data_IF_046750804396
#
_entry.id   IF_046750804396
#
_cell.length_a   1.000
_cell.length_b   1.000
_cell.length_c   1.000
_cell.angle_alpha   90.00
_cell.angle_beta   90.00
_cell.angle_gamma   90.00
#
_symmetry.space_group_name_H-M   'P 1'
#
loop_
_entity.id
_entity.type
_entity.pdbx_description
1 polymer ?
#
# COMPACT_ATOMS: atom_id res chain seq x y z
N UNK A 1 -4.92 -7.21 -8.57
CA UNK A 1 -4.85 -8.26 -9.79
C UNK A 1 -5.69 -7.63 -10.82
N UNK A 2 -5.40 -7.04 -11.93
CA UNK A 2 -6.23 -6.46 -13.11
C UNK A 2 -7.42 -7.62 -13.21
N UNK A 3 -8.83 -6.62 -13.63
CA UNK A 3 -10.27 -6.91 -14.11
C UNK A 3 -9.87 -7.62 -15.15
N UNK A 4 -10.71 -8.45 -15.44
CA UNK A 4 -10.85 -9.59 -17.17
C UNK A 4 -11.48 -7.99 -18.04
N UNK A 5 -12.16 -6.97 -18.04
CA UNK A 5 -12.05 -6.36 -19.02
C UNK A 5 -10.89 -5.21 -18.78
N UNK A 6 -10.11 -4.80 -17.85
CA UNK A 6 -8.82 -4.05 -18.19
C UNK A 6 -8.30 -4.61 -18.57
N UNK A 7 -7.33 -5.95 -18.32
CA UNK A 7 -6.94 -6.74 -19.50
C UNK A 7 -7.07 -6.58 -21.05
N UNK A 8 -8.27 -7.01 -21.20
CA UNK A 8 -8.97 -6.82 -22.87
C UNK A 8 -8.69 -5.19 -22.71
N UNK A 9 -9.01 -4.04 -22.28
CA UNK A 9 -8.41 -2.92 -22.46
C UNK A 9 -7.19 -2.24 -22.49
N UNK A 10 -6.79 -3.01 -21.95
CA UNK A 10 -5.14 -3.08 -21.89
C UNK A 10 -4.25 -3.25 -23.24
N UNK A 11 -5.01 -4.44 -23.70
CA UNK A 11 -4.75 -4.98 -24.83
C UNK A 11 -4.79 -4.45 -26.17
N UNK A 12 -5.77 -3.58 -25.83
CA UNK A 12 -6.25 -2.94 -27.01
C UNK A 12 -5.82 -1.73 -26.94
N UNK A 13 -5.59 -0.72 -25.99
CA UNK A 13 -5.01 0.02 -25.81
C UNK A 13 -3.16 -0.02 -26.79
N UNK A 14 -2.35 -1.07 -26.05
CA UNK A 14 -1.65 -1.64 -26.33
C UNK A 14 -1.45 -1.86 -28.08
N UNK A 15 -2.62 -2.61 -28.28
CA UNK A 15 -2.36 -2.22 -30.13
C UNK A 15 -2.75 -0.72 -31.28
N UNK A 16 -3.54 -0.57 -30.14
CA UNK A 16 -3.64 1.32 -30.68
C UNK A 16 -2.34 2.00 -30.77
N UNK A 17 -1.67 2.06 -29.76
CA UNK A 17 -0.63 2.88 -29.52
C UNK A 17 0.75 1.97 -30.40
N UNK A 18 0.93 0.57 -30.84
CA UNK A 18 1.73 0.33 -31.49
C UNK A 18 1.27 0.28 -33.47
N UNK A 19 -0.08 0.36 -33.38
CA UNK A 19 -0.22 0.68 -34.73
C UNK A 19 0.02 2.35 -35.08
N UNK A 20 -0.25 3.32 -34.46
CA UNK A 20 -0.30 4.30 -34.36
C UNK A 20 1.30 5.00 -34.56
N UNK A 21 2.02 4.54 -33.50
CA UNK A 21 3.75 4.29 -32.97
C UNK A 21 4.74 4.73 -34.51
N UNK A 22 5.51 5.15 -34.68
CA UNK A 22 6.76 5.30 -35.42
C UNK A 22 7.45 4.34 -34.76
N UNK A 23 8.26 3.66 -35.99
CA UNK A 23 9.52 2.64 -35.73
C UNK A 23 10.43 3.51 -34.74
N UNK A 24 10.66 2.69 -33.20
CA UNK A 24 11.82 2.86 -32.53
C UNK A 24 13.20 2.52 -33.48
N UNK A 25 13.78 3.44 -32.63
CA UNK A 25 16.02 2.89 -32.69
C UNK A 25 16.16 1.70 -33.03
N UNK A 26 15.46 0.69 -32.42
CA UNK A 26 15.59 -0.70 -31.82
C UNK A 26 14.89 -1.46 -32.92
N UNK A 27 13.83 -1.22 -33.10
CA UNK A 27 13.09 -1.65 -34.96
C UNK A 27 13.75 -1.46 -35.69
N UNK A 28 14.07 -0.12 -36.35
CA UNK A 28 14.93 0.69 -37.35
C UNK A 28 16.69 -0.25 -37.23
N UNK A 29 16.99 -0.45 -36.69
CA UNK A 29 18.15 -0.39 -36.15
C UNK A 29 18.12 -2.74 -36.44
N UNK A 30 17.26 -3.32 -36.32
CA UNK A 30 17.04 -4.42 -36.75
C UNK A 30 16.50 -5.08 -38.12
N UNK A 31 16.16 -3.94 -38.85
CA UNK A 31 15.90 -3.88 -40.31
C UNK A 31 17.07 -3.70 -41.14
N UNK A 32 17.64 -2.88 -40.48
CA UNK A 32 19.10 -2.66 -41.19
C UNK A 32 20.08 -3.82 -41.02
N UNK A 33 20.28 -4.58 -39.66
CA UNK A 33 21.39 -5.58 -39.33
C UNK A 33 20.88 -6.35 -40.79
N UNK A 34 18.97 -6.82 -40.32
CA UNK A 34 18.83 -8.16 -41.21
C UNK A 34 19.04 -7.67 -43.08
N UNK A 35 18.40 -6.49 -43.69
CA UNK A 35 19.17 -6.31 -44.81
C UNK A 35 20.55 -6.50 -45.21
N UNK A 36 21.58 -6.43 -44.00
CA UNK A 36 23.13 -6.40 -44.17
C UNK A 36 23.47 -7.99 -44.39
N UNK A 37 22.92 -8.49 -43.44
CA UNK A 37 22.59 -10.22 -43.51
C UNK A 37 22.04 -10.83 -44.62
N UNK A 38 21.11 -10.40 -44.86
CA UNK A 38 20.68 -10.55 -46.31
C UNK A 38 21.52 -10.41 -47.72
N UNK A 39 22.45 -9.03 -47.40
CA UNK A 39 23.54 -8.94 -48.89
C UNK A 39 24.54 -9.70 -48.49
N UNK A 40 25.27 -9.71 -47.39
CA UNK A 40 26.33 -10.89 -47.06
C UNK A 40 26.02 -11.94 -47.29
N UNK A 41 24.95 -12.97 -47.20
CA UNK A 41 24.40 -14.18 -47.85
C UNK A 41 24.27 -14.01 -49.00
N UNK A 42 23.98 -13.23 -50.10
CA UNK A 42 24.05 -12.87 -51.36
C UNK A 42 25.40 -12.77 -51.77
N UNK A 43 26.69 -12.53 -51.10
CA UNK A 43 27.83 -12.44 -51.14
C UNK A 43 28.64 -11.28 -51.77
N UNK A 44 27.89 -10.19 -51.33
CA UNK A 44 27.40 -8.91 -52.39
C UNK A 44 28.27 -7.52 -51.12
N UNK A 45 29.18 -8.14 -50.49
CA UNK A 45 29.42 -7.40 -49.52
C UNK A 45 30.60 -7.97 -48.55
N UNK A 46 31.78 -7.26 -48.47
CA UNK A 46 33.11 -7.95 -47.54
C UNK A 46 32.95 -7.90 -46.04
N UNK A 47 33.60 -8.91 -45.09
CA UNK A 47 33.22 -8.99 -44.23
C UNK A 47 33.44 -7.94 -42.46
N UNK A 48 34.78 -7.29 -43.19
CA UNK A 48 35.77 -6.16 -42.89
C UNK A 48 34.87 -4.81 -41.96
N UNK A 49 34.22 -5.11 -41.48
CA UNK A 49 34.14 -4.31 -39.98
C UNK A 49 33.08 -4.60 -38.62
N UNK A 50 32.20 -5.15 -39.59
CA UNK A 50 30.57 -5.53 -38.65
C UNK A 50 30.49 -6.43 -37.66
N UNK A 51 31.34 -7.20 -37.80
CA UNK A 51 31.15 -8.43 -37.23
C UNK A 51 31.43 -8.27 -35.70
N UNK A 52 32.06 -7.09 -34.92
CA UNK A 52 32.27 -7.25 -34.01
C UNK A 52 31.32 -6.20 -33.09
N UNK A 53 29.84 -6.29 -33.56
CA UNK A 53 29.41 -5.20 -32.65
C UNK A 53 28.25 -6.25 -32.25
N UNK A 54 27.99 -6.15 -30.81
CA UNK A 54 27.00 -6.76 -30.59
C UNK A 54 25.38 -6.74 -31.31
N UNK A 55 24.86 -7.40 -31.91
CA UNK A 55 23.48 -7.42 -32.67
C UNK A 55 22.45 -6.79 -32.02
N UNK A 56 21.39 -6.58 -32.16
CA UNK A 56 19.90 -6.06 -31.84
C UNK A 56 19.56 -7.41 -31.17
N UNK A 57 19.91 -8.64 -31.82
CA UNK A 57 19.12 -10.23 -31.37
C UNK A 57 19.70 -10.66 -30.37
N UNK A 58 21.49 -10.20 -30.30
CA UNK A 58 21.92 -10.61 -28.58
C UNK A 58 21.88 -9.51 -27.74
N UNK A 59 21.34 -8.34 -27.98
CA UNK A 59 20.54 -7.60 -26.69
C UNK A 59 19.37 -8.08 -26.01
N UNK A 60 18.89 -8.65 -27.19
CA UNK A 60 17.88 -9.02 -26.17
C UNK A 60 18.03 -9.94 -25.98
N UNK A 61 18.24 -11.26 -26.12
CA UNK A 61 18.95 -12.35 -25.81
C UNK A 61 19.53 -12.15 -24.25
N UNK A 62 19.89 -11.33 -24.55
CA UNK A 62 21.24 -10.78 -23.25
C UNK A 62 19.84 -10.14 -21.99
N UNK A 63 18.84 -9.58 -22.75
CA UNK A 63 18.26 -9.08 -21.34
C UNK A 63 16.81 -10.03 -21.23
N UNK A 64 16.44 -10.72 -22.16
CA UNK A 64 15.90 -12.20 -21.88
C UNK A 64 16.30 -12.92 -20.69
N UNK A 65 17.90 -13.62 -20.68
CA UNK A 65 18.42 -14.03 -19.82
C UNK A 65 18.65 -13.83 -18.51
N UNK A 66 18.92 -12.04 -18.25
CA UNK A 66 18.55 -11.22 -16.92
C UNK A 66 17.49 -11.16 -16.66
N UNK A 67 16.54 -11.89 -17.53
CA UNK A 67 14.82 -11.28 -17.07
C UNK A 67 15.09 -12.77 -16.38
N UNK A 68 15.36 -14.13 -17.33
CA UNK A 68 14.77 -15.47 -17.00
C UNK A 68 16.09 -15.48 -15.39
N UNK A 69 16.58 -14.90 -15.47
CA UNK A 69 17.54 -14.91 -13.58
C UNK A 69 17.07 -14.17 -12.87
N UNK A 70 16.06 -13.24 -13.04
CA UNK A 70 15.64 -12.30 -11.79
C UNK A 70 14.15 -12.89 -11.55
N UNK A 71 14.46 -13.20 -10.31
CA UNK A 71 12.93 -13.74 -9.18
C UNK A 71 12.29 -12.65 -9.04
N UNK A 72 11.00 -12.25 -9.05
CA UNK A 72 10.39 -11.45 -8.01
C UNK A 72 9.53 -11.41 -6.98
N UNK A 73 10.13 -11.00 -5.97
CA UNK A 73 9.42 -11.50 -4.92
C UNK A 73 7.72 -11.91 -4.76
N UNK A 74 7.56 -13.07 -3.81
CA UNK A 74 5.99 -12.91 -3.99
C UNK A 74 5.20 -11.86 -3.57
N UNK A 75 4.21 -11.43 -4.10
CA UNK A 75 3.09 -10.76 -3.66
C UNK A 75 2.52 -10.43 -2.55
N UNK A 76 1.97 -12.40 -2.10
CA UNK A 76 1.42 -12.88 -1.66
C UNK A 76 2.51 -13.42 -0.26
N UNK A 77 2.27 -13.01 0.92
CA UNK A 77 3.86 -12.95 2.35
C UNK A 77 3.16 -14.07 3.07
N UNK A 78 4.06 -15.05 4.35
CA UNK A 78 3.35 -15.32 4.79
C UNK A 78 2.74 -15.45 5.62
N UNK A 79 2.71 -14.35 6.04
CA UNK A 79 1.28 -13.38 7.48
C UNK A 79 -0.22 -13.52 6.71
N UNK A 80 0.04 -13.28 5.12
CA UNK A 80 -1.51 -13.64 4.42
C UNK A 80 -1.84 -14.82 4.74
N UNK A 81 -0.74 -16.03 4.60
CA UNK A 81 -1.09 -17.37 4.30
C UNK A 81 -1.52 -17.98 5.76
N UNK A 82 -1.05 -17.28 7.20
CA UNK A 82 -1.02 -17.61 8.42
C UNK A 82 -1.91 -16.40 9.04
N UNK A 83 -2.91 -15.44 8.30
CA UNK A 83 -3.64 -14.48 8.20
C UNK A 83 -3.17 -13.66 9.49
N UNK A 84 -1.40 -13.54 9.65
CA UNK A 84 -1.02 -12.48 11.01
C UNK A 84 -1.91 -10.90 10.73
N UNK A 85 -2.71 -10.53 11.64
CA UNK A 85 -3.10 -9.54 11.84
C UNK A 85 -2.75 -8.85 12.59
N UNK A 86 -1.53 -8.92 13.18
CA UNK A 86 -0.32 -8.25 13.96
C UNK A 86 0.64 -8.13 12.81
N UNK A 87 1.25 -8.72 11.60
CA UNK A 87 2.12 -7.86 10.76
C UNK A 87 1.39 -7.11 9.68
N UNK A 88 2.00 -6.13 9.39
CA UNK A 88 2.11 -5.00 8.63
C UNK A 88 2.53 -5.67 6.76
N UNK A 89 3.74 -6.92 7.29
CA UNK A 89 3.34 -7.66 5.60
C UNK A 89 2.57 -8.68 4.78
N UNK A 90 1.11 -8.55 5.77
CA UNK A 90 0.10 -8.96 4.65
C UNK A 90 -0.74 -8.08 4.18
N UNK A 91 -1.52 -8.41 3.09
CA UNK A 91 -2.42 -7.51 2.91
C UNK A 91 -1.95 -6.40 1.95
N UNK A 92 -0.66 -6.99 1.16
CA UNK A 92 0.29 -5.43 0.26
C UNK A 92 -0.51 -4.58 -0.48
N UNK A 93 -1.80 -5.06 -1.13
CA UNK A 93 -2.57 -4.55 -2.43
C UNK A 93 -3.39 -3.48 -1.67
N UNK A 94 -3.99 -3.42 -0.09
CA UNK A 94 -5.04 -3.00 0.52
C UNK A 94 -4.48 -2.23 1.65
N UNK A 95 -5.05 -0.96 2.14
CA UNK A 95 -5.24 -0.35 2.62
C UNK A 95 -5.38 -0.49 4.64
N UNK A 96 -4.04 -0.96 5.18
CA UNK A 96 -4.12 -1.40 6.45
C UNK A 96 -4.81 -0.21 7.46
N UNK A 97 -5.63 -0.93 8.48
CA UNK A 97 -6.15 0.28 9.98
C UNK A 97 -6.11 -0.11 10.99
N UNK A 98 -4.69 0.74 11.50
CA UNK A 98 -4.56 0.36 13.23
C UNK A 98 -5.72 0.10 14.14
N UNK A 99 -5.85 -0.67 14.69
CA UNK A 99 -7.09 -1.30 15.96
C UNK A 99 -5.66 -1.40 16.92
N UNK A 100 -5.82 -0.96 18.23
CA UNK A 100 -5.54 -0.77 19.58
C UNK A 100 -6.56 -1.53 20.58
N UNK A 101 -6.26 -2.52 21.40
CA UNK A 101 -6.89 -3.05 22.32
C UNK A 101 -7.03 -2.08 23.72
N UNK A 102 -8.32 -1.30 23.78
CA UNK A 102 -8.90 -0.33 25.04
C UNK A 102 -9.73 -0.77 25.45
N UNK A 103 -9.41 -0.63 27.29
CA UNK A 103 -9.98 -0.71 27.96
C UNK A 103 -11.47 0.11 28.38
N UNK A 104 -12.97 0.08 28.13
CA UNK A 104 -13.85 0.96 27.95
C UNK A 104 -14.80 0.22 28.98
N UNK A 105 -15.01 1.21 30.54
CA UNK A 105 -15.59 0.57 31.25
C UNK A 105 -15.07 -1.01 31.80
N UNK A 106 -15.62 -1.85 32.11
CA UNK A 106 -15.37 -3.02 32.39
C UNK A 106 -15.04 -3.95 30.91
N UNK A 107 -15.25 -3.66 29.74
CA UNK A 107 -14.54 -4.45 28.82
C UNK A 107 -13.64 -4.17 27.67
N UNK A 108 -12.63 -4.74 27.22
CA UNK A 108 -11.85 -4.75 26.41
C UNK A 108 -12.60 -4.49 24.90
N UNK A 109 -12.85 -3.10 24.17
CA UNK A 109 -12.63 -2.82 22.84
C UNK A 109 -11.41 -2.59 22.21
N UNK A 110 -11.30 -3.35 20.86
CA UNK A 110 -10.47 -2.97 19.65
C UNK A 110 -11.25 -1.79 19.08
N UNK A 111 -10.52 -0.70 19.13
CA UNK A 111 -11.01 0.97 18.81
C UNK A 111 -9.53 1.33 17.95
N UNK A 112 -9.84 2.46 16.99
CA UNK A 112 -8.95 3.53 16.48
C UNK A 112 -7.90 3.56 18.14
N UNK A 113 -6.41 4.03 18.02
CA UNK A 113 -6.31 4.90 19.17
C UNK A 113 -7.14 6.48 19.05
N UNK A 114 -7.45 6.20 20.75
CA UNK A 114 -8.43 7.45 21.11
C UNK A 114 -7.68 8.03 22.34
N UNK A 115 -7.61 9.03 22.90
CA UNK A 115 -7.04 9.80 24.57
C UNK A 115 -8.05 10.62 24.52
N UNK A 116 -7.90 11.08 25.65
CA UNK A 116 -8.70 12.20 26.05
C UNK A 116 -8.05 13.16 25.99
N UNK A 117 -8.35 14.89 25.65
CA UNK A 117 -7.87 16.26 25.42
C UNK A 117 -7.84 16.18 26.65
N UNK A 118 -5.98 16.92 26.71
CA UNK A 118 -6.08 17.93 27.73
C UNK A 118 -5.71 19.29 27.49
N UNK A 119 -6.06 20.17 28.03
CA UNK A 119 -6.21 21.46 28.26
C UNK A 119 -4.57 21.83 28.07
N UNK A 120 -4.43 23.06 26.73
CA UNK A 120 -3.30 23.57 26.59
C UNK A 120 -2.85 22.66 25.34
N UNK A 121 -3.32 21.47 25.04
CA UNK A 121 -2.84 20.69 23.67
C UNK A 121 -3.80 21.30 22.46
N UNK A 122 -3.84 20.96 20.87
CA UNK A 122 -4.73 21.08 20.25
C UNK A 122 -5.27 19.72 20.03
N UNK A 123 -6.61 19.51 19.76
CA UNK A 123 -7.02 18.11 19.32
C UNK A 123 -5.91 17.21 18.27
N UNK A 124 -5.26 17.69 17.36
CA UNK A 124 -4.21 17.13 16.40
C UNK A 124 -2.61 16.83 17.31
N UNK A 125 -2.71 17.50 18.21
CA UNK A 125 -1.14 17.22 19.26
C UNK A 125 -1.60 16.12 20.48
N UNK A 126 -2.99 16.03 20.04
CA UNK A 126 -3.57 15.14 21.36
C UNK A 126 -3.68 13.77 20.32
N UNK A 127 -3.66 13.67 19.24
CA UNK A 127 -3.89 12.46 18.69
C UNK A 127 -2.53 12.15 18.40
N UNK A 128 -1.41 12.88 18.17
CA UNK A 128 0.07 12.53 18.58
C UNK A 128 0.52 12.14 19.57
N UNK A 129 -0.03 12.59 20.24
CA UNK A 129 0.59 12.25 22.07
C UNK A 129 -0.71 10.60 22.04
N UNK A 130 -1.39 10.93 21.46
CA UNK A 130 -2.06 9.14 22.16
C UNK A 130 -1.24 8.18 21.04
N UNK A 131 -1.05 8.52 20.02
CA UNK A 131 -0.35 7.37 19.39
C UNK A 131 0.90 7.46 19.93
N UNK A 132 1.95 8.09 20.51
CA UNK A 132 3.11 7.57 21.33
C UNK A 132 3.02 6.70 22.66
N UNK A 133 1.83 7.48 22.93
CA UNK A 133 1.72 6.84 24.54
C UNK A 133 0.85 4.94 24.16
N UNK A 134 0.59 4.53 23.24
CA UNK A 134 0.01 3.46 22.85
C UNK A 134 1.11 2.79 21.97
N UNK A 135 1.98 3.43 20.86
CA UNK A 135 2.49 2.69 20.18
C UNK A 135 4.11 2.83 19.91
N UNK A 136 4.10 3.54 21.03
CA UNK A 136 5.61 4.21 21.24
C UNK A 136 6.46 4.95 20.50
N UNK A 137 7.39 5.32 20.90
CA UNK A 137 8.57 6.40 20.05
C UNK A 137 8.66 6.00 18.80
N UNK A 138 8.81 4.56 18.92
CA UNK A 138 9.60 4.17 17.83
C UNK A 138 8.47 4.09 16.15
N UNK A 139 7.46 4.47 16.11
CA UNK A 139 6.66 4.59 15.11
C UNK A 139 6.39 5.82 14.15
N UNK A 140 7.14 6.17 13.15
CA UNK A 140 7.19 7.52 12.27
C UNK A 140 6.05 7.66 11.85
N UNK A 141 4.98 8.79 11.86
CA UNK A 141 3.75 9.08 11.32
C UNK A 141 4.10 10.44 10.76
N UNK A 142 2.89 10.42 9.91
CA UNK A 142 2.65 11.59 8.76
C UNK A 142 1.42 12.05 9.18
N UNK A 143 1.06 13.18 9.68
CA UNK A 143 -0.31 13.42 9.81
C UNK A 143 -0.97 13.83 8.74
N UNK A 144 -2.21 13.82 8.06
CA UNK A 144 -2.41 15.24 7.26
C UNK A 144 -3.38 15.88 7.48
N UNK A 145 -2.63 17.13 7.57
CA UNK A 145 -3.51 18.40 7.62
C UNK A 145 -3.95 18.58 9.37
N UNK A 146 -4.40 19.47 10.12
CA UNK A 146 -4.79 19.55 11.39
C UNK A 146 -6.12 20.05 11.79
N UNK A 147 -7.12 19.42 10.23
CA UNK A 147 -8.53 18.93 10.45
C UNK A 147 -9.15 17.83 10.99
N UNK A 148 -10.06 17.81 11.77
CA UNK A 148 -10.37 15.96 12.01
C UNK A 148 -11.15 15.29 10.33
N UNK A 149 -10.93 14.72 10.51
CA UNK A 149 -11.75 14.03 8.83
C UNK A 149 -12.65 13.55 9.10
N UNK A 150 -13.09 13.33 10.56
CA UNK A 150 -14.32 12.45 10.56
C UNK A 150 -14.57 12.51 12.85
N UNK A 151 -15.92 12.37 12.70
CA UNK A 151 -16.40 12.38 14.38
C UNK A 151 -17.13 11.23 14.78
N UNK A 152 -17.37 10.70 15.52
CA UNK A 152 -18.16 9.67 15.97
C UNK A 152 -18.51 10.18 17.94
N UNK A 153 -19.99 10.42 18.09
CA UNK A 153 -20.37 10.95 18.98
C UNK A 153 -21.36 9.48 20.16
N UNK A 154 -21.23 9.70 21.08
CA UNK A 154 -21.70 8.04 22.25
C UNK A 154 -22.10 8.74 23.16
N UNK A 155 -23.30 8.14 23.94
CA UNK A 155 -23.49 8.46 25.07
C UNK A 155 -23.17 7.61 26.03
N UNK A 156 -22.53 7.52 27.67
CA UNK A 156 -22.54 6.55 28.46
C UNK A 156 -23.90 5.86 28.66
N UNK A 157 -23.12 4.66 29.41
CA UNK A 157 -24.51 3.73 29.77
C UNK A 157 -24.87 5.05 31.05
N UNK A 158 -26.78 4.38 31.86
CA UNK A 158 -26.92 5.34 32.31
C UNK A 158 -26.42 5.12 33.59
N UNK A 159 -26.07 3.98 34.14
CA UNK A 159 -25.30 3.80 35.02
C UNK A 159 -23.87 4.42 35.32
N UNK A 160 -23.18 4.92 34.12
CA UNK A 160 -21.78 5.63 34.53
C UNK A 160 -22.03 7.23 33.91
N UNK A 161 -22.85 7.79 34.38
CA UNK A 161 -23.71 9.04 33.50
C UNK A 161 -23.77 9.91 35.04
N UNK A 162 -22.19 9.66 35.47
CA UNK A 162 -22.30 11.02 36.59
C UNK A 162 -22.09 12.40 36.64
N UNK A 163 -20.93 12.40 35.43
CA UNK A 163 -20.45 14.06 35.29
C UNK A 163 -20.58 14.29 33.94
N UNK A 164 -20.72 13.06 32.77
CA UNK A 164 -20.71 13.54 31.82
C UNK A 164 -21.74 12.70 30.78
N UNK A 165 -22.49 13.32 30.15
CA UNK A 165 -23.74 12.75 29.03
C UNK A 165 -22.94 11.18 27.93
N UNK A 166 -21.73 11.85 27.67
CA UNK A 166 -21.45 10.66 26.07
C UNK A 166 -19.85 11.64 26.75
N UNK A 167 -19.48 11.09 25.27
CA UNK A 167 -18.17 11.52 24.60
C UNK A 167 -18.22 11.72 23.15
N UNK A 168 -17.59 12.95 22.62
CA UNK A 168 -17.44 13.14 21.23
C UNK A 168 -15.73 12.37 21.12
N UNK A 169 -15.62 11.70 19.64
CA UNK A 169 -14.23 11.55 19.11
C UNK A 169 -13.86 11.84 18.07
N UNK A 170 -13.01 12.82 17.69
CA UNK A 170 -12.58 13.45 16.46
C UNK A 170 -11.64 12.56 15.65
N UNK A 171 -11.46 12.37 14.84
CA UNK A 171 -10.40 11.43 14.18
C UNK A 171 -9.79 12.21 13.41
N UNK A 172 -8.32 11.73 13.63
CA UNK A 172 -7.22 12.56 12.21
C UNK A 172 -6.45 11.57 11.36
N UNK A 173 -6.52 11.75 10.15
CA UNK A 173 -5.75 10.34 9.72
C UNK A 173 -4.51 10.58 9.72
N UNK A 174 -4.02 9.72 9.89
CA UNK A 174 -2.19 9.56 9.16
C UNK A 174 -1.96 8.52 8.59
N UNK A 175 -0.49 8.51 7.99
CA UNK A 175 -0.05 7.37 7.28
C UNK A 175 1.41 7.23 7.47
N UNK A 176 1.63 5.93 7.60
CA UNK A 176 3.12 5.49 8.40
C UNK A 176 4.24 5.43 7.37
N UNK A 177 5.26 6.35 7.63
CA UNK A 177 6.02 6.99 7.16
C UNK A 177 7.40 5.70 6.23
N UNK A 178 7.80 5.06 7.36
CA UNK A 178 8.30 3.65 7.42
C UNK A 178 8.12 2.40 7.87
N UNK A 179 9.32 1.09 7.62
CA UNK A 179 8.14 -0.08 8.21
C UNK A 179 9.04 0.30 9.65
N UNK A 180 7.84 0.43 10.72
CA UNK A 180 8.06 0.21 11.90
C UNK A 180 9.44 -0.79 12.39
N UNK A 181 10.24 -0.50 13.15
CA UNK A 181 11.00 -1.21 13.59
C UNK A 181 9.75 -1.58 14.79
N UNK A 182 9.22 -3.42 15.44
CA UNK A 182 8.29 -3.40 15.82
C UNK A 182 8.00 -2.64 16.96
N UNK A 183 6.46 -2.45 16.76
CA UNK A 183 5.82 -1.64 18.02
C UNK A 183 6.30 -2.11 19.01
N UNK A 184 7.22 -1.11 19.74
CA UNK A 184 8.16 -1.81 20.78
C UNK A 184 7.48 -1.78 22.10
N UNK A 185 6.39 -1.13 22.37
CA UNK A 185 5.45 -1.91 23.27
C UNK A 185 4.57 -3.02 23.62
N UNK A 186 5.32 -4.09 23.65
CA UNK A 186 5.07 -5.43 24.09
C UNK A 186 3.92 -5.37 25.01
N UNK A 187 3.58 -4.46 25.88
CA UNK A 187 2.02 -4.87 26.54
C UNK A 187 0.34 -4.78 25.77
N UNK A 188 0.61 -3.97 24.59
CA UNK A 188 -0.44 -3.62 24.12
C UNK A 188 -1.02 -4.29 22.75
N UNK A 189 -2.04 -5.01 22.67
CA UNK A 189 -2.27 -5.98 21.75
C UNK A 189 -3.24 -4.75 20.73
N UNK A 190 -2.14 -4.99 19.32
CA UNK A 190 -2.58 -4.35 18.34
C UNK A 190 -2.96 -5.53 17.07
N UNK A 191 -3.93 -4.66 15.90
CA UNK A 191 -4.24 -5.33 14.97
C UNK A 191 -4.17 -4.38 13.58
N UNK A 192 -3.52 -4.45 12.76
CA UNK A 192 -3.41 -4.07 11.87
C UNK A 192 -4.84 -4.83 10.82
N UNK A 193 -6.22 -4.53 10.50
CA UNK A 193 -7.00 -4.91 9.36
C UNK A 193 -6.89 -4.13 8.05
N UNK A 194 -7.94 -4.55 7.33
CA UNK A 194 -8.53 -4.40 6.30
C UNK A 194 -9.80 -3.43 6.46
N UNK A 195 -10.30 -2.67 5.94
CA UNK A 195 -11.96 -2.36 5.99
C UNK A 195 -12.83 -2.87 6.02
N UNK A 196 -12.41 -4.47 5.57
CA UNK A 196 -14.01 -5.49 5.51
C UNK A 196 -13.91 -6.42 6.49
N UNK A 197 -12.12 -6.51 7.47
CA UNK A 197 -12.07 -7.14 8.66
C UNK A 197 -13.11 -6.15 9.44
N UNK A 198 -12.30 -5.00 9.40
CA UNK A 198 -12.91 -3.74 10.72
C UNK A 198 -14.09 -3.76 10.96
N UNK A 199 -15.13 -4.09 9.91
CA UNK A 199 -16.68 -3.96 10.09
C UNK A 199 -17.23 -5.21 10.68
N UNK A 200 -16.25 -6.27 10.44
CA UNK A 200 -16.52 -7.37 11.59
C UNK A 200 -16.03 -7.10 13.10
N UNK A 201 -14.93 -6.46 13.37
CA UNK A 201 -14.20 -6.20 14.70
C UNK A 201 -14.58 -5.31 15.25
N UNK A 202 -15.52 -3.88 14.89
CA UNK A 202 -16.02 -3.00 15.53
C UNK A 202 -17.62 -3.06 15.45
N UNK A 203 -18.63 -2.36 16.29
CA UNK A 203 -19.66 -1.72 16.57
C UNK A 203 -19.98 -1.31 15.06
N UNK A 204 -21.49 -1.69 14.74
CA UNK A 204 -21.63 -1.05 13.21
C UNK A 204 -21.96 0.44 13.16
N UNK A 205 -22.62 1.17 14.27
CA UNK A 205 -22.36 2.78 14.42
C UNK A 205 -21.17 3.51 14.17
N UNK A 206 -20.00 2.48 14.99
CA UNK A 206 -18.98 2.96 14.56
C UNK A 206 -18.16 3.12 13.71
N UNK A 207 -18.95 1.73 13.08
CA UNK A 207 -18.05 1.28 11.50
C UNK A 207 -18.77 2.33 10.57
N UNK A 208 -19.70 2.83 10.39
CA UNK A 208 -20.59 3.43 9.64
C UNK A 208 -19.70 5.34 9.87
N UNK A 209 -19.01 5.35 11.07
CA UNK A 209 -18.78 6.94 11.03
C UNK A 209 -17.03 6.85 10.63
N UNK A 210 -16.11 5.71 10.79
CA UNK A 210 -15.10 4.95 10.40
C UNK A 210 -14.68 5.56 8.90
N UNK A 211 -15.92 4.18 8.31
CA UNK A 211 -15.86 4.10 6.96
C UNK A 211 -16.29 5.16 5.97
N UNK A 212 -16.78 6.43 6.33
CA UNK A 212 -17.05 7.78 5.63
C UNK A 212 -15.78 8.01 4.98
N UNK A 213 -14.83 8.19 6.33
CA UNK A 213 -13.13 8.59 5.63
C UNK A 213 -11.98 7.24 5.50
N UNK A 214 -12.20 6.57 5.38
CA UNK A 214 -11.59 5.18 5.06
C UNK A 214 -11.48 5.49 3.68
N UNK A 215 -10.81 5.38 2.87
CA UNK A 215 -10.65 5.28 1.42
C UNK A 215 -9.75 3.96 1.02
#
# INVERSE_FOLDING_TARGET
TLEPLEVSFKDMLSQIELEKSLKSNHELRKEVEKRQLELLKAGKIDLDSEALKQTAQDLEDAYNDEYSKFKPAPRVTEADRKNDTQSLERKLEETLVLLVEQKLGSKNHFLLPQGLHKTGESLRETAERTLKEYCGDSLQVMFYGNAPVGFYKYKYPAEARTNAVGAKVFFFRSVLKQKPGSISNSKLKHKWLSQEELRKQVNDSYYQSVSQFLV
#
